data_IF_523379997197
#
_entry.id   IF_523379997197
#
_cell.length_a   1.000
_cell.length_b   1.000
_cell.length_c   1.000
_cell.angle_alpha   90.00
_cell.angle_beta   90.00
_cell.angle_gamma   90.00
#
_symmetry.space_group_name_H-M   'P 1'
#
loop_
_entity.id
_entity.type
_entity.pdbx_description
1 polymer ?
#
# COMPACT_ATOMS: atom_id res chain seq x y z
N UNK A 1 2.58 -15.43 24.02
CA UNK A 1 2.04 -15.14 22.58
C UNK A 1 2.83 -13.85 21.78
N UNK A 2 2.94 -14.29 20.70
CA UNK A 2 4.30 -13.37 20.42
C UNK A 2 2.78 -12.32 19.83
N UNK A 3 2.07 -11.20 19.60
CA UNK A 3 1.89 -10.06 19.25
C UNK A 3 2.53 -8.66 18.21
N UNK A 4 2.06 -8.58 17.06
CA UNK A 4 2.42 -7.58 16.56
C UNK A 4 2.01 -6.24 16.65
N UNK A 5 2.89 -6.21 17.46
CA UNK A 5 2.03 -4.22 17.69
C UNK A 5 1.84 -2.81 16.70
N UNK A 6 1.35 -3.12 16.23
CA UNK A 6 0.83 -2.16 15.08
C UNK A 6 0.48 -0.38 15.56
N UNK A 7 1.64 0.32 14.60
CA UNK A 7 0.83 1.78 15.12
C UNK A 7 0.61 2.62 13.29
N UNK A 8 -0.56 3.41 13.39
CA UNK A 8 -0.95 3.42 12.03
C UNK A 8 -1.64 4.79 12.03
N UNK A 9 -0.52 5.41 10.61
CA UNK A 9 -0.80 6.86 10.59
C UNK A 9 -1.79 6.84 9.20
N UNK A 10 -2.63 8.06 9.53
CA UNK A 10 -3.86 8.12 8.34
C UNK A 10 -5.30 7.38 8.66
N UNK A 11 -5.72 7.37 9.37
CA UNK A 11 -7.15 6.41 9.68
C UNK A 11 -8.21 6.84 8.48
N UNK A 12 -8.10 6.28 7.53
CA UNK A 12 -8.81 6.09 6.35
C UNK A 12 -9.52 5.16 5.78
N UNK A 13 -9.88 5.20 4.63
CA UNK A 13 -10.80 3.75 4.52
C UNK A 13 -9.59 2.67 4.07
N UNK A 14 -8.42 2.57 3.75
CA UNK A 14 -7.29 1.33 3.86
C UNK A 14 -7.62 1.03 5.42
N UNK A 15 -6.96 2.13 6.60
CA UNK A 15 -7.09 1.56 8.00
C UNK A 15 -8.34 1.12 8.00
N UNK A 16 -9.66 1.30 7.94
CA UNK A 16 -10.79 0.61 7.98
C UNK A 16 -10.72 -0.85 7.73
N UNK A 17 -10.37 -1.04 6.24
CA UNK A 17 -10.37 -2.35 5.84
C UNK A 17 -9.34 -3.11 6.16
N UNK A 18 -7.85 -2.61 7.09
CA UNK A 18 -7.21 -3.50 7.78
C UNK A 18 -7.19 -3.75 9.17
N UNK A 19 -8.05 -2.96 9.96
CA UNK A 19 -8.73 -3.36 11.29
C UNK A 19 -9.91 -4.10 10.70
N UNK A 20 -10.68 -3.75 10.50
CA UNK A 20 -12.08 -4.79 10.44
C UNK A 20 -11.54 -6.21 9.59
N UNK A 21 -10.39 -6.21 8.68
CA UNK A 21 -9.32 -7.68 8.04
C UNK A 21 -9.57 -8.25 9.21
N UNK A 22 -8.16 -7.76 9.92
CA UNK A 22 -7.53 -8.14 10.99
C UNK A 22 -9.34 -9.02 12.25
N UNK A 23 -9.84 -8.44 12.62
CA UNK A 23 -11.06 -9.13 13.35
C UNK A 23 -11.77 -9.99 12.50
N UNK A 24 -11.95 -9.30 11.45
CA UNK A 24 -12.73 -10.86 10.72
C UNK A 24 -12.03 -12.08 10.62
N UNK A 25 -10.47 -11.82 9.92
CA UNK A 25 -9.89 -13.34 9.85
C UNK A 25 -9.70 -13.54 11.29
N UNK A 26 -9.39 -13.24 12.67
CA UNK A 26 -8.90 -13.40 13.47
C UNK A 26 -8.75 -15.04 14.07
N UNK A 27 -10.18 -15.87 13.59
CA UNK A 27 -10.26 -17.19 14.33
C UNK A 27 -10.01 -17.99 12.61
N UNK A 28 -9.38 -17.44 11.70
CA UNK A 28 -9.69 -18.57 10.20
C UNK A 28 -8.61 -19.29 10.73
N UNK A 29 -8.99 -20.51 10.08
CA UNK A 29 -8.03 -21.75 10.35
C UNK A 29 -7.05 -21.80 9.30
N UNK A 30 -5.70 -22.11 9.40
CA UNK A 30 -4.15 -21.93 8.87
C UNK A 30 -4.40 -23.42 7.69
N UNK A 31 -4.92 -23.90 8.06
CA UNK A 31 -5.49 -25.14 7.10
C UNK A 31 -6.55 -24.95 5.97
N UNK A 32 -6.83 -23.99 6.33
CA UNK A 32 -8.10 -23.27 5.43
C UNK A 32 -7.92 -22.43 4.54
N UNK A 33 -8.03 -22.69 3.11
CA UNK A 33 -8.11 -21.41 2.01
C UNK A 33 -8.97 -20.32 2.50
N UNK A 34 -9.25 -18.67 2.75
CA UNK A 34 -9.83 -18.39 3.13
C UNK A 34 -9.73 -17.13 1.74
N UNK A 35 -10.74 -16.50 1.80
CA UNK A 35 -11.11 -15.75 0.56
C UNK A 35 -10.15 -14.17 1.10
N UNK A 36 -9.42 -13.65 0.42
CA UNK A 36 -8.70 -12.09 0.87
C UNK A 36 -7.31 -12.16 1.62
N UNK A 37 -7.65 -13.81 1.87
CA UNK A 37 -5.75 -13.33 2.31
C UNK A 37 -5.11 -14.50 1.78
N UNK A 38 -3.25 -14.15 1.46
CA UNK A 38 -2.56 -14.68 0.75
C UNK A 38 -2.12 -15.97 1.96
N UNK A 39 -1.78 -15.79 3.62
CA UNK A 39 -1.66 -16.54 4.09
C UNK A 39 -2.62 -16.14 5.08
N UNK A 40 -2.83 -17.07 6.26
CA UNK A 40 -3.42 -17.10 7.36
C UNK A 40 -2.26 -17.13 8.29
N UNK A 41 -1.48 -17.84 7.91
CA UNK A 41 -0.26 -18.21 8.95
C UNK A 41 1.08 -17.78 8.15
N UNK A 42 1.77 -16.67 8.51
CA UNK A 42 3.21 -16.10 7.75
C UNK A 42 4.07 -16.44 8.90
N UNK A 43 5.10 -17.51 8.53
CA UNK A 43 5.99 -17.58 9.25
C UNK A 43 5.20 -18.45 10.84
N UNK A 44 6.06 -17.64 11.92
CA UNK A 44 5.34 -17.70 13.12
C UNK A 44 4.47 -16.92 13.33
N UNK A 45 3.64 -16.11 12.24
CA UNK A 45 2.70 -14.75 13.24
C UNK A 45 1.44 -15.57 12.06
N UNK A 46 0.31 -15.61 12.46
CA UNK A 46 -1.24 -15.71 12.29
C UNK A 46 -1.83 -14.01 11.91
N UNK A 47 -2.94 -13.88 11.53
CA UNK A 47 -2.90 -12.71 11.34
C UNK A 47 -3.90 -12.00 12.41
N UNK A 48 -4.46 -13.26 13.71
CA UNK A 48 -4.78 -12.61 14.92
C UNK A 48 -3.64 -12.31 15.49
N UNK A 49 -2.25 -11.87 14.99
CA UNK A 49 -1.69 -11.59 16.13
C UNK A 49 -1.29 -10.20 15.81
N UNK A 50 -1.64 -9.46 14.55
CA UNK A 50 -1.39 -7.99 14.55
C UNK A 50 -2.49 -7.68 15.76
N UNK A 51 -2.16 -6.80 16.14
CA UNK A 51 -2.68 -6.06 17.14
C UNK A 51 -2.54 -4.18 16.72
N UNK A 52 -3.29 -3.66 16.94
CA UNK A 52 -3.24 -2.14 17.09
C UNK A 52 -2.89 -1.69 18.65
N UNK A 53 -2.36 -0.46 18.77
CA UNK A 53 -1.72 -0.20 20.12
C UNK A 53 -1.11 1.49 19.76
N UNK A 54 -1.77 2.18 18.40
CA UNK A 54 -1.37 3.42 18.34
C UNK A 54 -2.17 4.06 16.99
N UNK A 55 -2.47 5.18 16.49
CA UNK A 55 -3.26 5.37 15.78
C UNK A 55 -3.03 7.45 15.74
N UNK A 56 -2.67 7.52 14.79
CA UNK A 56 -2.10 9.28 14.40
C UNK A 56 -3.14 9.66 13.33
N UNK A 57 -4.08 10.48 13.39
CA UNK A 57 -4.89 11.06 12.64
C UNK A 57 -4.76 12.78 12.46
N UNK A 58 -5.49 14.06 11.87
CA UNK A 58 -5.33 14.97 11.69
C UNK A 58 -6.88 15.52 11.87
N UNK A 59 -7.48 14.91 11.57
CA UNK A 59 -9.04 14.85 11.21
C UNK A 59 -10.15 14.90 12.78
N UNK A 60 -10.55 16.37 12.81
CA UNK A 60 -11.24 16.19 14.01
C UNK A 60 -12.74 15.61 14.20
N UNK A 61 -12.92 14.91 13.49
CA UNK A 61 -13.99 13.68 13.34
C UNK A 61 -13.31 12.45 14.14
N UNK A 62 -11.87 12.16 13.96
CA UNK A 62 -11.73 10.86 14.56
C UNK A 62 -10.33 11.41 15.61
N UNK A 63 -9.91 12.26 15.41
CA UNK A 63 -9.13 12.52 16.93
C UNK A 63 -9.75 12.29 17.87
N UNK A 64 -9.36 11.78 19.21
CA UNK A 64 -9.71 11.57 20.49
C UNK A 64 -10.94 10.34 20.77
N UNK A 65 -11.40 9.56 20.01
CA UNK A 65 -11.79 8.82 19.55
C UNK A 65 -11.44 7.54 19.65
N UNK A 66 -11.74 6.18 20.00
CA UNK A 66 -11.21 5.14 19.99
C UNK A 66 -10.95 5.03 18.24
N UNK A 67 -10.08 4.09 17.81
CA UNK A 67 -9.79 3.67 16.60
C UNK A 67 -10.83 2.81 16.24
N UNK A 68 -11.86 1.92 17.00
CA UNK A 68 -12.81 1.44 16.46
C UNK A 68 -13.90 2.00 16.06
N UNK A 69 -14.34 3.26 16.65
CA UNK A 69 -14.57 3.95 15.70
C UNK A 69 -14.43 5.13 14.58
N UNK A 70 -13.07 5.44 15.29
CA UNK A 70 -12.91 6.73 13.93
C UNK A 70 -12.41 5.89 12.54
N UNK A 71 -12.48 4.53 12.37
CA UNK A 71 -12.02 4.19 11.42
C UNK A 71 -13.46 3.94 10.41
N UNK A 72 -14.46 4.13 11.03
CA UNK A 72 -16.21 4.48 10.14
C UNK A 72 -16.55 6.12 10.15
N UNK A 73 -15.86 7.16 10.93
CA UNK A 73 -16.15 8.31 11.23
C UNK A 73 -15.61 9.22 9.58
N UNK A 74 -16.12 10.25 9.88
CA UNK A 74 -15.72 11.56 8.45
C UNK A 74 -15.72 11.15 7.22
N UNK A 75 -15.10 11.15 6.32
CA UNK A 75 -15.17 10.46 4.90
C UNK A 75 -14.52 9.12 4.28
N UNK A 76 -14.83 8.60 5.23
CA UNK A 76 -14.90 6.61 4.95
C UNK A 76 -15.58 6.18 5.07
N UNK A 77 -15.88 5.69 3.65
CA UNK A 77 -17.02 5.17 2.45
C UNK A 77 -16.57 4.00 2.34
N UNK A 78 -15.78 3.06 2.80
CA UNK A 78 -15.08 1.81 2.66
C UNK A 78 -16.40 0.97 3.33
N UNK A 79 -16.63 -0.28 2.45
CA UNK A 79 -17.68 -1.32 2.92
C UNK A 79 -17.77 -2.08 4.16
N UNK A 80 -18.44 -1.98 5.13
CA UNK A 80 -18.46 -2.41 6.68
C UNK A 80 -18.18 -4.26 6.36
N UNK A 81 -17.37 -4.79 7.08
CA UNK A 81 -17.14 -5.98 6.65
C UNK A 81 -17.23 -6.94 8.06
N UNK A 82 -16.75 -6.29 9.08
CA UNK A 82 -16.87 -6.46 10.04
C UNK A 82 -17.30 -5.84 11.50
N UNK A 83 -17.91 -5.65 12.73
CA UNK A 83 -18.06 -5.38 14.10
C UNK A 83 -16.78 -5.00 14.59
N UNK A 84 -16.02 -4.44 15.09
CA UNK A 84 -14.74 -4.12 15.87
C UNK A 84 -14.77 -3.81 16.91
N UNK A 85 -14.89 -4.14 17.89
CA UNK A 85 -14.91 -4.19 19.58
C UNK A 85 -14.29 -2.83 20.25
N UNK A 86 -14.80 -2.35 20.83
CA UNK A 86 -13.63 -0.94 21.51
C UNK A 86 -11.97 -1.52 21.76
N UNK A 87 -11.25 -1.10 21.15
CA UNK A 87 -9.84 -1.34 20.77
C UNK A 87 -8.95 -0.73 22.44
N UNK A 88 -9.56 0.69 22.66
CA UNK A 88 -8.98 0.92 24.01
C UNK A 88 -7.20 1.64 22.93
N UNK A 89 -7.32 2.13 21.93
CA UNK A 89 -6.69 2.98 20.95
C UNK A 89 -7.49 4.10 20.44
N UNK A 90 -6.97 5.22 21.78
CA UNK A 90 -7.68 6.62 21.36
C UNK A 90 -6.42 7.09 20.04
N UNK A 91 -7.35 7.83 19.08
CA UNK A 91 -6.61 8.40 17.85
C UNK A 91 -5.85 9.57 18.34
N UNK A 92 -4.31 9.78 18.01
CA UNK A 92 -3.50 10.71 18.88
C UNK A 92 -3.54 12.13 17.34
N UNK A 93 -3.71 13.25 17.80
CA UNK A 93 -3.45 14.50 16.83
C UNK A 93 -1.52 14.10 16.42
N UNK A 94 -2.17 14.00 14.83
CA UNK A 94 -0.76 13.81 14.00
C UNK A 94 -0.06 14.95 14.01
N UNK A 95 1.40 14.94 12.90
CA UNK A 95 1.30 16.34 12.50
C UNK A 95 0.67 16.99 11.16
N UNK A 96 0.54 18.02 10.95
CA UNK A 96 -0.01 18.28 9.55
C UNK A 96 1.63 18.57 8.45
N UNK A 97 2.25 18.55 7.91
CA UNK A 97 3.46 18.68 7.30
C UNK A 97 2.91 18.98 5.67
N UNK A 98 2.51 18.99 4.83
CA UNK A 98 1.71 19.01 3.80
C UNK A 98 0.92 19.46 3.51
N UNK A 99 0.10 19.59 4.59
CA UNK A 99 -1.51 20.42 4.57
C UNK A 99 -2.38 19.55 3.93
N UNK A 100 -3.35 19.90 3.81
CA UNK A 100 -4.76 18.86 3.21
C UNK A 100 -4.74 18.90 1.92
N UNK A 101 -3.82 19.85 1.42
CA UNK A 101 -4.62 20.11 -0.56
C UNK A 101 -6.15 20.94 -0.46
N UNK A 102 -5.61 21.22 -1.83
CA UNK A 102 -7.47 21.78 -2.26
C UNK A 102 -8.58 21.27 -1.80
N UNK A 103 -8.84 19.82 -1.91
CA UNK A 103 -9.86 18.62 -1.91
C UNK A 103 -10.46 18.25 -0.74
N UNK A 104 -8.95 18.05 -0.16
CA UNK A 104 -9.51 17.61 1.44
C UNK A 104 -9.74 19.03 2.74
N UNK A 105 -9.52 19.91 2.37
CA UNK A 105 -9.73 20.86 2.85
C UNK A 105 -10.95 21.43 2.42
N UNK A 106 -11.74 21.12 2.02
CA UNK A 106 -13.44 21.20 1.56
C UNK A 106 -13.87 20.39 2.73
N UNK A 107 -13.86 18.92 3.05
CA UNK A 107 -14.45 18.07 3.80
C UNK A 107 -14.02 18.38 5.23
N UNK A 108 -12.79 17.84 5.14
CA UNK A 108 -12.06 17.63 6.31
C UNK A 108 -11.55 18.72 7.38
N UNK A 109 -12.19 19.00 8.53
CA UNK A 109 -11.91 19.74 9.29
C UNK A 109 -10.49 19.19 10.16
N UNK A 110 -9.47 20.07 10.45
CA UNK A 110 -8.29 19.56 11.22
C UNK A 110 -8.78 19.85 12.90
N UNK A 111 -8.07 18.59 12.94
CA UNK A 111 -8.23 18.98 14.93
C UNK A 111 -7.65 20.41 15.63
N UNK A 112 -7.89 20.84 16.34
CA UNK A 112 -7.43 21.97 17.42
C UNK A 112 -6.29 21.13 18.13
N UNK A 113 -6.15 19.93 18.80
CA UNK A 113 -5.38 19.48 19.79
C UNK A 113 -4.05 19.19 18.92
N UNK A 114 -3.13 19.65 20.15
CA UNK A 114 -1.64 19.59 19.79
C UNK A 114 -0.99 18.91 19.18
N UNK A 115 -0.44 18.72 18.34
CA UNK A 115 0.37 17.35 17.88
C UNK A 115 0.85 16.91 18.66
N UNK A 116 1.03 15.50 18.76
CA UNK A 116 1.54 14.63 20.05
C UNK A 116 3.24 14.35 19.73
N UNK A 117 4.30 14.09 20.66
CA UNK A 117 5.25 13.18 20.40
C UNK A 117 5.49 12.36 19.76
N UNK A 118 5.81 11.85 18.44
CA UNK A 118 5.50 10.84 17.53
C UNK A 118 6.42 9.68 17.95
N UNK A 119 7.70 10.23 18.23
CA UNK A 119 8.75 8.99 18.66
C UNK A 119 8.41 8.83 19.89
N UNK A 120 7.95 9.48 21.42
CA UNK A 120 7.52 9.32 22.53
C UNK A 120 6.25 8.13 22.29
N UNK A 121 5.23 8.46 21.63
CA UNK A 121 3.87 7.71 20.98
C UNK A 121 4.17 6.72 21.27
N UNK A 122 5.12 6.30 19.86
CA UNK A 122 5.68 4.99 19.30
C UNK A 122 6.49 3.86 20.60
N UNK A 123 7.25 4.91 21.42
CA UNK A 123 8.17 3.62 22.40
C UNK A 123 7.34 3.93 23.60
N UNK A 124 6.45 4.47 24.12
CA UNK A 124 5.26 4.07 24.81
C UNK A 124 4.09 2.44 24.69
N UNK A 125 3.98 3.38 23.39
CA UNK A 125 3.02 2.04 23.28
C UNK A 125 3.74 0.62 22.95
N UNK A 126 5.21 0.37 22.82
CA UNK A 126 5.87 -0.33 22.36
C UNK A 126 5.42 -0.81 20.99
N UNK A 127 5.95 0.29 20.18
CA UNK A 127 5.28 -0.21 18.49
C UNK A 127 6.23 -1.50 17.93
N UNK A 128 6.17 -2.66 17.22
CA UNK A 128 6.85 -3.18 16.76
C UNK A 128 7.15 -2.44 15.15
N UNK A 129 5.60 -2.15 14.48
CA UNK A 129 5.61 -1.86 12.66
C UNK A 129 4.34 -0.75 13.35
N UNK A 130 4.97 0.26 12.47
CA UNK A 130 4.57 1.56 11.77
C UNK A 130 4.05 1.64 10.61
N UNK A 131 2.78 1.43 10.25
CA UNK A 131 1.88 1.25 8.98
C UNK A 131 1.63 2.96 8.64
N UNK A 132 2.09 3.42 7.07
CA UNK A 132 1.77 4.80 6.64
C UNK A 132 0.81 4.47 5.69
N UNK A 133 -0.68 5.47 6.00
CA UNK A 133 -1.72 4.97 4.83
C UNK A 133 -1.89 6.92 4.65
N UNK A 134 -1.31 7.50 4.97
CA UNK A 134 -1.20 9.03 4.63
C UNK A 134 -1.54 9.22 3.31
N UNK A 135 -2.50 10.13 2.62
CA UNK A 135 -3.05 10.65 1.12
C UNK A 135 -1.53 10.80 0.40
N UNK A 136 -2.17 10.30 -0.66
CA UNK A 136 -0.90 10.76 -2.09
C UNK A 136 -1.04 12.53 -1.93
N UNK A 137 0.60 12.96 -2.28
CA UNK A 137 0.87 14.18 -2.06
C UNK A 137 1.42 14.23 -0.23
N UNK A 138 1.40 13.69 0.18
CA UNK A 138 2.14 13.91 1.69
C UNK A 138 3.78 13.11 1.87
N UNK A 139 4.16 13.81 0.96
CA UNK A 139 5.79 13.33 0.80
C UNK A 139 6.28 14.04 2.30
N UNK A 140 6.33 15.40 2.57
CA UNK A 140 7.04 15.35 4.01
C UNK A 140 6.51 15.18 5.13
N UNK A 141 5.09 14.84 5.38
CA UNK A 141 4.71 14.18 6.29
C UNK A 141 5.34 12.67 6.11
N UNK A 142 5.41 11.85 5.09
CA UNK A 142 5.50 10.50 5.13
C UNK A 142 6.92 10.06 5.54
N UNK A 143 8.09 11.07 5.04
CA UNK A 143 8.93 11.47 5.32
C UNK A 143 9.42 10.98 6.94
N UNK A 144 9.08 12.33 7.46
CA UNK A 144 8.89 12.77 9.04
C UNK A 144 8.58 11.54 9.84
N UNK A 145 7.55 10.51 9.22
CA UNK A 145 6.78 9.75 10.35
C UNK A 145 8.18 8.22 9.85
N UNK A 146 8.67 8.08 8.61
CA UNK A 146 9.60 7.47 8.47
C UNK A 146 10.89 7.40 9.50
N UNK A 147 11.42 9.14 9.40
CA UNK A 147 12.42 8.96 10.21
C UNK A 147 11.60 8.88 12.11
N UNK A 148 10.80 9.33 12.34
CA UNK A 148 10.49 8.93 13.92
C UNK A 148 10.19 7.53 14.23
N UNK A 149 10.03 6.67 12.90
CA UNK A 149 10.36 5.12 12.95
C UNK A 149 11.42 4.46 13.05
N UNK A 150 12.79 4.98 12.60
CA UNK A 150 13.84 5.02 12.76
C UNK A 150 14.30 5.29 14.19
N UNK A 151 13.94 6.62 14.57
CA UNK A 151 14.23 7.28 16.13
C UNK A 151 13.92 6.24 16.92
N UNK A 152 12.31 5.95 16.94
CA UNK A 152 11.64 5.10 17.87
C UNK A 152 12.19 3.10 17.79
N UNK A 153 12.92 3.05 16.64
CA UNK A 153 13.25 1.82 16.25
C UNK A 153 11.83 1.02 16.01
N UNK A 154 11.27 1.51 15.16
CA UNK A 154 9.85 0.79 14.51
C UNK A 154 10.16 0.39 13.16
N UNK A 155 9.88 -0.84 12.59
CA UNK A 155 9.85 -1.18 11.05
C UNK A 155 8.63 -0.11 10.38
N UNK A 156 9.20 -0.21 9.50
CA UNK A 156 8.10 1.15 8.82
C UNK A 156 7.48 0.45 7.28
N UNK A 157 6.39 0.28 7.59
CA UNK A 157 5.71 -0.18 5.96
C UNK A 157 5.15 0.94 5.25
N UNK A 158 5.64 1.38 4.12
CA UNK A 158 5.20 2.47 3.37
C UNK A 158 4.23 1.96 2.30
N UNK A 159 3.16 2.24 2.34
CA UNK A 159 1.77 1.80 1.49
C UNK A 159 1.61 3.18 0.45
N UNK A 160 2.48 4.45 0.91
CA UNK A 160 2.07 5.71 -0.21
C UNK A 160 2.99 5.40 -1.55
N UNK A 161 2.91 6.14 -2.62
CA UNK A 161 4.01 6.03 -3.84
C UNK A 161 4.27 7.62 -3.06
N UNK A 162 5.37 7.58 -2.13
CA UNK A 162 6.60 8.49 -1.94
C UNK A 162 7.72 7.44 -1.69
N UNK A 163 8.96 7.70 -2.43
CA UNK A 163 10.32 6.95 -2.08
C UNK A 163 10.46 7.21 -1.23
N UNK A 164 10.81 6.01 -0.46
CA UNK A 164 11.64 5.67 0.83
C UNK A 164 12.15 4.71 0.57
N UNK A 165 11.78 3.23 0.80
CA UNK A 165 12.58 1.79 0.68
C UNK A 165 13.28 1.98 -0.72
N UNK A 166 12.50 2.78 -1.56
CA UNK A 166 13.44 2.87 -2.93
C UNK A 166 13.82 3.71 -3.31
N UNK A 167 14.24 4.81 -2.36
CA UNK A 167 15.37 5.70 -2.13
C UNK A 167 16.94 5.35 -1.95
N UNK A 168 17.80 5.25 -2.42
CA UNK A 168 19.11 4.85 -1.65
C UNK A 168 19.51 5.46 -0.27
N UNK A 169 19.12 6.79 -0.25
CA UNK A 169 19.72 7.28 0.75
C UNK A 169 18.90 7.28 2.11
N UNK A 170 17.49 6.94 1.64
CA UNK A 170 16.58 6.58 2.95
C UNK A 170 16.84 5.34 3.46
N UNK A 171 17.15 4.30 2.20
CA UNK A 171 17.49 2.87 2.06
C UNK A 171 18.39 2.46 3.30
N UNK A 172 19.71 3.40 3.29
CA UNK A 172 20.77 3.51 3.75
C UNK A 172 20.71 3.76 5.40
N UNK A 173 19.86 4.86 5.86
CA UNK A 173 19.22 5.36 7.32
C UNK A 173 18.78 3.97 7.68
N UNK A 174 17.71 3.63 6.88
CA UNK A 174 17.34 2.47 7.60
C UNK A 174 18.27 1.03 8.01
N UNK A 175 18.68 0.83 7.00
CA UNK A 175 19.86 0.04 7.37
C UNK A 175 21.24 0.26 8.18
N UNK A 176 21.52 1.36 8.20
CA UNK A 176 22.60 1.60 9.18
C UNK A 176 21.34 1.60 10.49
N UNK A 177 20.58 2.04 11.05
CA UNK A 177 20.10 2.35 11.73
C UNK A 177 19.33 1.05 12.39
N UNK A 178 19.58 -0.29 11.43
CA UNK A 178 19.19 -1.79 11.95
C UNK A 178 17.47 -2.28 11.70
N UNK A 179 16.63 -0.78 11.20
CA UNK A 179 15.51 -0.90 11.49
C UNK A 179 14.78 -1.52 9.70
N UNK A 180 14.04 -2.12 9.97
CA UNK A 180 13.30 -2.99 8.72
C UNK A 180 12.19 -2.00 7.94
N UNK A 181 12.47 -1.94 6.60
CA UNK A 181 11.62 -0.58 5.89
C UNK A 181 10.66 -2.20 4.64
N UNK A 182 9.46 -1.74 4.28
CA UNK A 182 9.03 -2.88 3.44
C UNK A 182 8.42 -1.71 2.78
N UNK A 183 8.55 -1.32 1.34
CA UNK A 183 8.04 0.33 0.48
C UNK A 183 8.10 0.06 -1.25
N UNK A 184 7.67 0.71 -1.50
CA UNK A 184 6.97 1.60 -1.51
C UNK A 184 5.68 1.01 -2.50
N UNK A 185 4.47 1.91 -2.08
CA UNK A 185 3.10 2.08 -2.99
C UNK A 185 2.61 0.61 -3.19
N UNK A 186 1.75 0.59 -1.99
CA UNK A 186 1.10 -0.80 -1.40
C UNK A 186 0.55 -1.44 -3.30
N UNK A 187 0.34 -3.12 -3.37
CA UNK A 187 -0.05 -3.53 -4.18
C UNK A 187 -1.35 -3.96 -4.00
N UNK A 188 -2.41 -4.34 -4.81
CA UNK A 188 -3.85 -4.45 -4.25
C UNK A 188 -3.66 -6.15 -4.76
N UNK A 189 -4.59 -6.77 -4.11
CA UNK A 189 -4.34 -8.49 -4.37
C UNK A 189 -4.69 -8.51 -5.78
N UNK A 190 -5.64 -8.32 -6.38
CA UNK A 190 -6.04 -8.37 -8.43
C UNK A 190 -6.78 -6.97 -8.07
N UNK A 191 -5.32 -6.13 -8.85
CA UNK A 191 -6.22 -4.83 -8.73
C UNK A 191 -5.81 -4.43 -10.25
N UNK A 192 -6.05 -3.22 -10.62
CA UNK A 192 -5.60 -2.66 -12.34
C UNK A 192 -4.09 -3.03 -12.48
N UNK A 193 -3.01 -2.51 -11.42
CA UNK A 193 -1.90 -2.81 -11.81
C UNK A 193 -1.52 -3.81 -11.88
N UNK A 194 -1.85 -5.29 -11.29
CA UNK A 194 -1.46 -6.40 -11.31
C UNK A 194 -2.19 -7.25 -12.25
N UNK A 195 -3.63 -6.97 -12.94
CA UNK A 195 -4.00 -7.78 -14.00
C UNK A 195 -2.69 -7.24 -15.34
N UNK A 196 -2.76 -5.54 -15.22
CA UNK A 196 -2.37 -5.10 -16.72
C UNK A 196 -0.70 -5.41 -16.83
N UNK A 197 0.02 -5.58 -15.30
CA UNK A 197 1.32 -6.29 -15.84
C UNK A 197 1.44 -7.83 -16.34
N UNK A 198 0.41 -8.32 -15.88
CA UNK A 198 0.17 -9.68 -15.73
C UNK A 198 -0.11 -9.77 -17.56
N UNK A 199 -1.22 -9.34 -18.12
CA UNK A 199 -1.52 -8.80 -19.44
C UNK A 199 -0.68 -9.02 -20.64
N UNK A 200 0.40 -7.54 -19.82
CA UNK A 200 0.82 -7.41 -20.74
C UNK A 200 2.79 -8.25 -20.84
N UNK A 201 2.91 -8.74 -19.88
CA UNK A 201 4.01 -9.50 -19.90
C UNK A 201 3.08 -11.35 -20.81
N UNK A 202 1.67 -11.34 -20.66
CA UNK A 202 1.47 -12.26 -21.70
C UNK A 202 1.65 -12.33 -22.81
N UNK A 203 1.63 -11.18 -23.52
CA UNK A 203 1.68 -10.51 -24.78
C UNK A 203 3.48 -10.95 -25.00
N UNK A 204 4.40 -10.59 -24.37
CA UNK A 204 5.47 -10.76 -24.64
C UNK A 204 5.65 -12.49 -24.37
N UNK A 205 5.33 -13.22 -23.62
CA UNK A 205 5.76 -14.88 -23.44
C UNK A 205 5.18 -15.26 -24.58
N UNK A 206 4.32 -14.67 -25.15
CA UNK A 206 3.45 -15.88 -26.47
C UNK A 206 3.88 -14.72 -27.88
N UNK A 207 4.77 -13.92 -27.73
CA UNK A 207 5.52 -13.63 -28.86
C UNK A 207 4.71 -12.73 -29.28
N UNK A 208 3.90 -11.68 -29.19
CA UNK A 208 3.11 -10.59 -29.10
C UNK A 208 4.00 -9.33 -29.14
N UNK A 209 3.94 -9.03 -30.11
CA UNK A 209 4.25 -7.40 -30.00
C UNK A 209 3.77 -5.90 -29.04
N UNK A 210 3.74 -5.51 -27.56
CA UNK A 210 3.05 -4.59 -27.14
C UNK A 210 3.05 -3.38 -27.53
N UNK A 211 2.82 -2.79 -28.69
CA UNK A 211 2.49 -1.07 -28.94
C UNK A 211 2.77 -0.13 -28.46
N UNK A 212 1.07 -0.02 -27.48
CA UNK A 212 0.59 1.41 -26.39
C UNK A 212 -0.28 0.30 -25.88
N UNK A 213 -0.11 0.86 -24.59
CA UNK A 213 -1.90 0.41 -23.86
C UNK A 213 -2.03 1.91 -22.98
N UNK A 214 -3.36 1.79 -22.44
CA UNK A 214 -3.62 2.72 -21.95
C UNK A 214 -4.55 1.87 -20.32
N UNK A 215 -4.34 2.21 -18.93
CA UNK A 215 -5.53 2.29 -17.97
C UNK A 215 -5.83 3.55 -17.24
N UNK A 216 -7.40 3.32 -17.80
CA UNK A 216 -7.87 4.49 -16.59
C UNK A 216 -8.79 4.39 -15.44
N UNK A 217 -8.46 4.95 -14.57
CA UNK A 217 -9.17 4.68 -13.49
C UNK A 217 -9.94 5.38 -13.11
N UNK A 218 -11.26 5.33 -12.50
CA UNK A 218 -12.47 6.20 -11.60
C UNK A 218 -12.81 5.30 -10.70
N UNK A 219 -13.07 6.24 -9.62
CA UNK A 219 -13.35 5.91 -8.19
C UNK A 219 -14.24 6.80 -7.15
N UNK A 220 -14.54 6.62 -6.49
CA UNK A 220 -15.10 7.92 -5.73
C UNK A 220 -14.50 7.62 -3.82
N UNK A 221 -13.41 7.23 -3.79
CA UNK A 221 -13.21 7.64 -2.36
C UNK A 221 -12.57 8.94 -2.52
N UNK A 222 -11.76 9.55 -0.81
CA UNK A 222 -10.91 10.32 -1.29
C UNK A 222 -10.28 10.52 -1.87
N UNK A 223 -9.16 9.31 -2.00
CA UNK A 223 -7.97 9.34 -2.44
C UNK A 223 -8.12 9.55 -3.69
N UNK A 224 -9.14 9.20 -4.82
CA UNK A 224 -9.76 9.69 -6.24
C UNK A 224 -9.90 10.99 -6.52
N UNK A 225 -10.55 11.92 -4.91
CA UNK A 225 -10.85 13.28 -4.99
C UNK A 225 -10.00 13.86 -4.93
N UNK A 226 -8.81 13.74 -3.92
CA UNK A 226 -7.50 14.38 -4.14
C UNK A 226 -6.89 14.35 -5.39
N UNK A 227 -6.93 13.17 -5.92
CA UNK A 227 -5.71 12.96 -7.08
C UNK A 227 -6.60 14.02 -8.12
N UNK A 228 -7.61 14.87 -8.23
CA UNK A 228 -8.23 15.60 -8.97
C UNK A 228 -7.17 16.61 -9.02
N UNK A 229 -6.55 16.87 -7.70
CA UNK A 229 -5.67 17.95 -7.84
C UNK A 229 -3.80 17.34 -8.76
N UNK A 230 -3.76 17.88 -9.91
CA UNK A 230 -3.01 16.79 -10.66
C UNK A 230 -1.65 17.29 -10.35
N UNK A 231 -1.02 18.33 -9.55
CA UNK A 231 0.00 18.87 -9.13
C UNK A 231 0.86 18.08 -8.20
N UNK A 232 -0.01 17.15 -7.27
CA UNK A 232 0.28 16.53 -6.48
C UNK A 232 0.26 14.76 -6.83
N UNK A 233 0.68 14.35 -7.74
CA UNK A 233 0.62 13.14 -8.20
C UNK A 233 1.90 12.68 -9.55
N UNK A 234 2.74 13.38 -9.28
CA UNK A 234 4.01 13.10 -10.06
C UNK A 234 4.60 11.87 -9.67
N UNK A 235 4.44 11.64 -8.71
CA UNK A 235 4.78 10.51 -7.80
C UNK A 235 4.42 9.30 -8.40
N UNK A 236 3.12 9.38 -8.08
CA UNK A 236 2.13 8.21 -8.21
C UNK A 236 2.09 7.97 -9.69
N UNK A 237 1.76 8.63 -10.76
CA UNK A 237 1.99 8.41 -12.30
C UNK A 237 3.15 8.01 -12.58
N UNK A 238 4.56 7.92 -12.23
CA UNK A 238 5.27 7.29 -12.22
C UNK A 238 5.76 5.93 -11.54
N UNK A 239 5.37 6.06 -10.81
CA UNK A 239 5.16 4.35 -9.86
C UNK A 239 4.42 3.63 -11.10
N UNK A 240 3.33 3.80 -10.95
CA UNK A 240 1.93 3.20 -11.51
C UNK A 240 2.94 2.80 -12.95
N UNK A 241 3.15 3.33 -13.50
CA UNK A 241 3.83 3.47 -15.25
C UNK A 241 5.23 2.62 -15.18
N UNK A 242 5.69 2.57 -14.42
CA UNK A 242 7.17 2.27 -13.84
C UNK A 242 6.50 0.39 -13.62
N UNK A 243 5.75 0.35 -12.68
CA UNK A 243 5.21 -1.25 -12.72
C UNK A 243 4.82 -1.81 -13.75
N UNK A 244 4.20 -1.31 -14.55
CA UNK A 244 3.64 -2.08 -15.83
C UNK A 244 5.27 -2.20 -16.82
N UNK A 245 5.54 -1.20 -16.88
CA UNK A 245 6.86 -1.18 -18.46
C UNK A 245 8.12 -2.28 -17.65
N UNK A 246 8.30 -1.53 -16.24
CA UNK A 246 9.59 -2.62 -15.90
C UNK A 246 9.36 -4.50 -15.82
N UNK A 247 8.23 -4.63 -16.09
CA UNK A 247 7.70 -6.17 -16.42
C UNK A 247 7.87 -6.76 -17.69
N UNK A 248 8.40 -5.95 -18.61
CA UNK A 248 8.67 -6.04 -20.12
C UNK A 248 10.10 -5.97 -19.96
N UNK A 249 10.67 -7.44 -20.93
CA UNK A 249 12.07 -7.42 -21.19
C UNK A 249 12.43 -6.86 -22.30
N UNK A 250 11.63 -6.97 -23.20
CA UNK A 250 11.59 -6.45 -24.76
C UNK A 250 10.49 -5.78 -25.32
N UNK A 251 10.63 -5.00 -26.75
CA UNK A 251 9.81 -4.51 -27.25
C UNK A 251 9.86 -3.22 -27.07
N UNK A 252 8.86 -2.12 -27.67
CA UNK A 252 8.71 -0.85 -27.65
C UNK A 252 8.60 -0.05 -26.65
N UNK A 253 7.78 -0.95 -25.21
CA UNK A 253 7.44 -0.41 -24.03
C UNK A 253 8.51 -0.48 -22.97
N UNK A 254 9.45 -1.48 -23.22
CA UNK A 254 10.09 -2.14 -21.93
C UNK A 254 11.15 -0.97 -21.40
N UNK A 255 11.01 -1.03 -19.96
CA UNK A 255 11.94 -0.23 -19.41
C UNK A 255 11.39 1.19 -19.66
N UNK A 256 10.46 1.78 -20.45
CA UNK A 256 9.97 3.53 -20.80
C UNK A 256 9.42 3.51 -19.44
N UNK A 257 9.91 4.98 -18.72
CA UNK A 257 9.15 5.65 -17.47
C UNK A 257 7.82 6.25 -18.27
N UNK A 258 8.65 7.34 -19.49
CA UNK A 258 7.21 8.21 -20.02
C UNK A 258 7.42 7.76 -21.26
N UNK A 259 6.32 7.57 -21.88
CA UNK A 259 6.34 7.18 -23.39
C UNK A 259 4.39 7.78 -23.96
N UNK A 260 4.66 8.16 -24.76
CA UNK A 260 3.28 8.54 -25.44
C UNK A 260 2.24 7.27 -25.84
N UNK A 261 3.02 6.43 -25.80
CA UNK A 261 1.99 4.86 -26.13
C UNK A 261 1.73 4.67 -24.74
N UNK A 262 1.81 4.92 -23.98
CA UNK A 262 1.47 4.21 -22.32
C UNK A 262 1.06 5.26 -21.45
N UNK A 263 -0.49 5.36 -21.14
CA UNK A 263 -0.92 6.15 -20.32
C UNK A 263 -1.49 5.28 -19.36
N UNK A 264 -1.06 5.49 -18.11
CA UNK A 264 -1.40 5.11 -16.63
C UNK A 264 -1.91 5.95 -16.08
N UNK A 265 -3.34 6.01 -15.46
CA UNK A 265 -3.27 7.70 -14.65
C UNK A 265 -4.68 7.23 -13.73
N UNK A 266 -5.16 8.02 -12.68
CA UNK A 266 -6.74 8.70 -12.40
C UNK A 266 -6.93 9.30 -13.61
N UNK A 267 -8.17 8.89 -13.70
CA UNK A 267 -9.07 9.64 -14.43
C UNK A 267 -9.86 10.06 -13.87
N UNK A 268 -10.87 10.10 -13.33
CA UNK A 268 -11.93 10.90 -12.59
C UNK A 268 -12.68 10.38 -10.91
N UNK A 269 -12.87 11.03 -10.63
CA UNK A 269 -13.59 11.13 -9.10
C UNK A 269 -15.47 10.66 -9.68
N UNK A 270 -15.91 9.49 -8.81
CA UNK A 270 -17.71 10.00 -8.93
C UNK A 270 -17.77 9.16 -7.71
N UNK A 271 -18.57 10.41 -6.55
CA UNK A 271 -18.90 9.88 -5.48
C UNK A 271 -19.86 9.08 -5.26
N UNK A 272 -20.74 8.72 -5.60
CA UNK A 272 -21.05 7.57 -5.78
C UNK A 272 -21.44 6.34 -5.66
N UNK A 273 -19.42 5.64 -6.45
CA UNK A 273 -18.83 5.26 -6.08
C UNK A 273 -18.76 4.56 -5.20
N UNK A 274 -18.49 5.50 -3.92
CA UNK A 274 -17.96 5.18 -2.79
C UNK A 274 -16.45 4.45 -3.07
N UNK A 275 -16.09 3.48 -1.51
CA UNK A 275 -14.55 3.15 -1.94
C UNK A 275 -14.39 2.11 -3.14
N UNK A 276 -15.67 2.26 -4.20
CA UNK A 276 -15.38 1.29 -5.31
C UNK A 276 -14.58 1.89 -6.02
N UNK A 277 -13.47 1.10 -7.02
CA UNK A 277 -12.66 1.61 -8.18
C UNK A 277 -13.01 0.76 -9.44
N UNK A 278 -13.25 1.68 -10.18
CA UNK A 278 -13.41 0.90 -12.33
C UNK A 278 -12.01 1.21 -12.84
N UNK A 279 -11.24 -0.02 -13.65
CA UNK A 279 -9.76 0.29 -14.30
C UNK A 279 -10.35 0.04 -15.99
N UNK A 280 -10.14 0.66 -16.55
CA UNK A 280 -10.64 0.10 -18.17
C UNK A 280 -9.30 0.25 -18.47
N UNK A 281 -9.12 -0.90 -18.71
CA UNK A 281 -7.65 -1.31 -19.59
C UNK A 281 -7.19 -2.45 -21.00
N UNK A 282 -6.59 -1.16 -22.08
CA UNK A 282 -6.62 -1.42 -22.96
C UNK A 282 -5.23 -2.09 -23.90
N UNK A 283 -4.81 -3.04 -24.35
CA UNK A 283 -3.41 -3.79 -24.75
C UNK A 283 -3.82 -3.55 -26.12
N UNK A 284 -2.72 -2.90 -27.22
CA UNK A 284 -2.66 -3.22 -28.70
C UNK A 284 -1.61 -3.24 -29.23
N UNK A 285 -1.06 -4.42 -30.07
CA UNK A 285 -0.20 -5.08 -30.17
C UNK A 285 -0.54 -5.95 -31.43
N UNK A 286 0.69 -6.46 -32.15
CA UNK A 286 0.95 -7.35 -33.41
C UNK A 286 1.19 -8.44 -33.09
N UNK A 287 0.84 -9.49 -33.48
CA UNK A 287 0.79 -10.86 -33.38
C UNK A 287 1.44 -11.58 -34.82
N UNK A 288 1.46 -12.91 -34.88
CA UNK A 288 1.66 -12.93 -36.10
C UNK A 288 1.50 -12.51 -38.23
N UNK A 289 2.25 -12.33 -38.20
CA UNK A 289 2.08 -11.75 -39.73
C UNK A 289 2.21 -10.11 -39.70
N UNK A 290 2.10 -9.42 -38.78
CA UNK A 290 1.96 -8.03 -38.43
C UNK A 290 0.38 -7.97 -37.96
N UNK A 291 -0.19 -8.92 -37.82
CA UNK A 291 -1.51 -8.99 -37.37
C UNK A 291 -2.01 -8.35 -36.52
N UNK A 292 -2.74 -7.04 -36.16
CA UNK A 292 -3.34 -6.71 -34.97
C UNK A 292 -4.16 -7.48 -34.10
N UNK A 293 -3.98 -7.25 -32.77
CA UNK A 293 -4.46 -8.01 -31.21
C UNK A 293 -4.20 -6.92 -30.75
N UNK A 294 -5.92 -7.06 -30.38
CA UNK A 294 -6.54 -5.96 -28.84
C UNK A 294 -6.89 -6.46 -27.82
N UNK A 295 -6.80 -6.51 -26.93
CA UNK A 295 -6.99 -7.00 -25.56
C UNK A 295 -7.97 -5.51 -24.40
N UNK A 296 -8.89 -5.73 -24.47
CA UNK A 296 -9.38 -4.66 -23.77
C UNK A 296 -10.41 -5.51 -22.57
N UNK A 297 -10.20 -4.78 -20.80
CA UNK A 297 -11.35 -4.87 -20.48
C UNK A 297 -11.44 -4.20 -19.15
N UNK A 298 -12.48 -4.55 -18.34
CA UNK A 298 -12.75 -3.66 -17.00
C UNK A 298 -12.48 -4.50 -16.21
N UNK A 299 -12.19 -3.98 -14.79
CA UNK A 299 -12.08 -4.76 -13.70
C UNK A 299 -12.74 -3.37 -12.90
N UNK A 300 -14.17 -4.26 -11.90
CA UNK A 300 -14.39 -3.42 -10.49
C UNK A 300 -14.24 -4.16 -9.09
N UNK A 301 -13.79 -3.38 -8.33
CA UNK A 301 -13.00 -3.59 -7.16
C UNK A 301 -13.32 -2.78 -5.58
N UNK A 302 -13.54 -3.09 -4.81
CA UNK A 302 -13.70 -2.21 -3.84
C UNK A 302 -12.42 -2.30 -3.28
N UNK A 303 -12.17 -0.82 -3.40
CA UNK A 303 -10.44 -0.72 -3.63
C UNK A 303 -9.42 -0.87 -2.06
N UNK A 304 -9.94 -0.30 -0.94
CA UNK A 304 -9.40 -0.47 0.17
C UNK A 304 -9.59 -1.97 0.34
N UNK A 305 -10.46 -2.42 0.50
CA UNK A 305 -10.33 -4.26 1.49
C UNK A 305 -9.43 -5.02 0.17
N UNK A 306 -9.30 -4.30 -1.11
CA UNK A 306 -8.49 -5.36 -2.05
C UNK A 306 -6.99 -5.13 -1.56
N UNK A 307 -6.17 -4.55 -0.76
CA UNK A 307 -5.22 -3.75 -0.05
C UNK A 307 -4.63 -4.48 0.86
N UNK A 308 -5.82 -4.84 1.75
CA UNK A 308 -6.12 -5.14 3.45
C UNK A 308 -5.39 -6.29 3.41
N UNK A 309 -5.72 -7.56 2.57
CA UNK A 309 -3.92 -8.81 2.92
C UNK A 309 -3.40 -8.58 2.25
N UNK A 310 -2.72 -7.94 1.29
CA UNK A 310 -1.29 -7.23 1.16
C UNK A 310 -0.62 -7.18 2.30
N UNK A 311 -1.57 -5.94 2.80
CA UNK A 311 -0.48 -4.94 4.19
C UNK A 311 -0.56 -5.59 5.41
N UNK A 312 -1.15 -6.76 5.74
CA UNK A 312 -0.95 -8.00 6.49
C UNK A 312 0.14 -8.63 6.08
N UNK A 313 0.28 -8.91 5.36
CA UNK A 313 1.43 -9.81 4.48
C UNK A 313 3.01 -8.93 5.05
N UNK A 314 2.68 -7.52 4.64
CA UNK A 314 3.79 -6.98 4.92
C UNK A 314 4.23 -6.02 6.30
N UNK A 315 3.21 -5.75 7.24
CA UNK A 315 3.32 -6.06 8.53
C UNK A 315 3.91 -7.40 8.90
N UNK A 316 3.69 -8.27 8.36
CA UNK A 316 4.15 -9.64 9.34
C UNK A 316 5.67 -9.90 8.61
N UNK A 317 6.18 -9.68 7.45
CA UNK A 317 7.30 -9.57 7.07
C UNK A 317 8.24 -8.65 7.43
N UNK A 318 7.90 -6.78 7.54
CA UNK A 318 8.83 -6.25 8.53
C UNK A 318 8.85 -6.98 10.01
N UNK A 319 7.74 -7.69 10.55
CA UNK A 319 8.40 -7.88 11.96
C UNK A 319 9.27 -9.29 12.05
N UNK A 320 8.73 -10.08 11.15
CA UNK A 320 10.16 -10.77 10.93
C UNK A 320 11.56 -10.63 10.87
N UNK A 321 11.91 -9.72 9.48
CA UNK A 321 13.00 -8.87 9.70
C UNK A 321 13.52 -8.46 10.36
N UNK A 322 12.32 -7.52 11.87
CA UNK A 322 12.62 -7.14 13.45
C UNK A 322 13.48 -8.10 13.89
N UNK A 323 12.61 -9.31 14.08
CA UNK A 323 13.13 -10.23 14.95
C UNK A 323 14.27 -10.92 14.52
N UNK A 324 14.80 -11.10 13.35
CA UNK A 324 15.88 -11.86 12.60
C UNK A 324 17.27 -10.64 12.88
N UNK A 325 16.57 -9.15 12.89
CA UNK A 325 18.06 -8.21 13.10
C UNK A 325 18.25 -7.25 12.10
N UNK A 326 17.53 -7.56 11.05
CA UNK A 326 17.66 -7.35 9.54
C UNK A 326 17.21 -5.97 9.79
N UNK A 327 17.58 -5.16 8.92
CA UNK A 327 17.71 -3.76 8.92
C UNK A 327 17.44 -2.93 7.51
N UNK A 328 16.93 -2.18 6.81
CA UNK A 328 16.66 -1.71 5.44
C UNK A 328 15.65 -2.31 4.94
N UNK A 329 15.75 -2.22 3.40
CA UNK A 329 14.88 -2.39 2.61
C UNK A 329 14.53 -4.19 2.72
N UNK A 330 13.41 -4.46 2.89
CA UNK A 330 13.09 -6.02 2.72
C UNK A 330 12.74 -6.58 1.16
N UNK A 331 13.73 -6.66 0.73
CA UNK A 331 13.80 -6.68 -1.39
C UNK A 331 12.41 -8.04 -1.32
N UNK A 332 12.86 -9.07 -0.60
CA UNK A 332 12.01 -10.21 -1.17
C UNK A 332 9.91 -9.89 -0.90
N UNK A 333 9.97 -9.49 0.45
CA UNK A 333 8.28 -8.61 0.63
C UNK A 333 8.25 -7.56 -0.24
N UNK A 334 9.10 -6.63 -0.54
CA UNK A 334 8.85 -5.00 -1.26
C UNK A 334 8.63 -5.38 -2.34
N UNK A 335 9.65 -6.51 -3.08
CA UNK A 335 9.42 -6.89 -4.68
C UNK A 335 7.90 -7.22 -4.73
N UNK A 336 7.02 -8.41 -3.78
CA UNK A 336 5.56 -8.83 -4.19
C UNK A 336 4.85 -7.87 -4.06
N UNK A 337 4.60 -6.96 -2.91
CA UNK A 337 4.04 -6.62 -2.18
C UNK A 337 3.89 -4.86 -2.64
N UNK A 338 4.81 -5.05 -2.94
CA UNK A 338 4.65 -3.19 -3.57
C UNK A 338 5.21 -2.91 -4.93
N UNK A 339 4.58 -1.64 -5.14
CA UNK A 339 4.73 -0.82 -6.83
C UNK A 339 5.82 -0.66 -7.43
N UNK A 340 6.41 -0.19 -6.16
CA UNK A 340 7.99 0.87 -6.38
C UNK A 340 8.62 0.15 -5.63
N UNK A 341 9.02 -1.54 -5.45
CA UNK A 341 10.13 -1.73 -4.50
C UNK A 341 11.50 -1.26 -4.94
N UNK A 342 12.44 -1.34 -4.00
CA UNK A 342 14.08 -1.11 -4.79
C UNK A 342 14.38 -1.81 -6.02
N UNK A 343 13.85 -2.62 -6.07
CA UNK A 343 14.73 -4.05 -6.97
C UNK A 343 13.50 -4.39 -7.37
N UNK A 344 12.55 -4.27 -8.83
CA UNK A 344 11.94 -4.69 -10.07
C UNK A 344 11.99 -6.43 -10.03
N UNK A 345 10.96 -7.49 -9.84
CA UNK A 345 11.08 -8.77 -10.15
C UNK A 345 10.25 -9.32 -11.17
N UNK A 346 9.95 -10.15 -11.84
CA UNK A 346 8.37 -10.44 -12.23
C UNK A 346 7.79 -11.11 -10.90
N UNK A 347 6.08 -11.25 -11.10
CA UNK A 347 5.60 -11.51 -9.98
C UNK A 347 5.98 -12.88 -9.56
N UNK A 348 5.87 -13.98 -10.27
CA UNK A 348 6.08 -15.31 -10.25
C UNK A 348 7.67 -15.42 -8.82
N UNK A 349 8.43 -14.50 -9.64
CA UNK A 349 9.97 -15.20 -8.95
C UNK A 349 9.94 -13.92 -7.43
N UNK A 350 9.04 -12.95 -7.39
CA UNK A 350 8.56 -12.02 -6.28
C UNK A 350 8.46 -12.94 -5.31
N UNK A 351 6.84 -13.57 -5.83
CA UNK A 351 6.50 -14.10 -4.98
C UNK A 351 7.28 -15.63 -4.26
N UNK A 352 7.96 -16.34 -5.05
CA UNK A 352 8.83 -17.16 -4.38
C UNK A 352 9.80 -16.69 -4.08
N UNK A 353 10.16 -15.35 -4.13
CA UNK A 353 11.28 -14.93 -3.02
C UNK A 353 10.92 -14.39 -1.73
N UNK A 354 9.27 -13.84 -1.84
CA UNK A 354 8.82 -13.73 -1.08
C UNK A 354 8.81 -15.10 0.50
N UNK A 355 8.29 -16.56 -0.50
CA UNK A 355 8.00 -17.59 0.43
C UNK A 355 9.51 -18.06 0.99
N UNK A 356 10.38 -17.56 -0.06
CA UNK A 356 11.37 -18.49 0.90
C UNK A 356 12.54 -17.08 2.06
N UNK A 357 11.57 -15.73 2.60
CA UNK A 357 12.16 -15.11 3.07
C UNK A 357 11.73 -15.84 3.97
N UNK A 358 9.80 -15.94 3.79
CA UNK A 358 9.29 -16.88 4.98
C UNK A 358 9.48 -18.09 6.08
N UNK A 359 10.31 -18.89 4.94
CA UNK A 359 10.84 -19.93 5.59
C UNK A 359 12.20 -20.04 6.15
N UNK A 360 12.91 -18.39 5.98
CA UNK A 360 14.25 -18.20 6.33
C UNK A 360 15.04 -18.51 5.61
N UNK A 361 15.33 -18.94 4.47
CA UNK A 361 15.95 -19.50 3.17
C UNK A 361 16.39 -18.01 2.03
N UNK A 362 16.15 -16.99 2.50
CA UNK A 362 16.58 -15.83 2.27
C UNK A 362 16.73 -14.71 3.46
N UNK A 363 17.23 -13.64 3.37
CA UNK A 363 17.82 -12.42 4.31
C UNK A 363 16.97 -11.60 3.93
N UNK A 364 16.88 -10.92 2.88
CA UNK A 364 16.31 -9.70 2.61
C UNK A 364 15.20 -10.18 1.46
#
# INVERSE_FOLDING_TARGET
MTSIRVAIVGVGNCASSLVQGVQYYKDADVDTKVPGLMHVQFGPYHVRDVEFVAAFDVDAKKVGFDLSEAIFASENNTIKISDVPPLGVPVQRGVTNDGLGKYYSETIEESDAEPVDIVQALKDAKVDVLVSYLPVGSEIADKYYAQCAIDANVAFVNALPVFIASDPEWAKKFEDAGVPIVGDDIKSQVGATITHRVLARLFEDRGVILDRTYQLNVGGNMDFKNMLERERLQSKKLSKTQSVTSNLNDGPLSGKKEDRNVHIGPSDYVAWLDDRKWAYVRLEGRAFGEVPLNLEYKLEVWDSPNSAGIIIDAIRAAKIAKDRGIGGPILSAATYLMKSPPVQMEDTAGRAALEAFIRGENER
#
